data_IF_942652929336
#
_entry.id   IF_942652929336
#
_cell.length_a   1.000
_cell.length_b   1.000
_cell.length_c   1.000
_cell.angle_alpha   90.00
_cell.angle_beta   90.00
_cell.angle_gamma   90.00
#
_symmetry.space_group_name_H-M   'P 1'
#
loop_
_entity.id
_entity.type
_entity.pdbx_description
1 polymer ?
#
# COMPACT_ATOMS: atom_id res chain seq x y z
N UNK A 1 13.49 5.55 -1.68
CA UNK A 1 14.28 5.35 -2.93
C UNK A 1 14.08 7.00 -2.79
N UNK A 2 14.57 7.89 -3.46
CA UNK A 2 14.41 9.06 -3.96
C UNK A 2 14.43 9.74 -5.22
N UNK A 3 13.09 10.59 -5.47
CA UNK A 3 12.78 11.33 -6.54
C UNK A 3 13.65 12.60 -7.25
N UNK A 4 13.98 12.65 -8.31
CA UNK A 4 15.58 13.82 -8.37
C UNK A 4 14.78 14.90 -8.79
N UNK A 5 13.82 15.06 -8.65
CA UNK A 5 12.66 16.63 -9.88
C UNK A 5 12.29 17.20 -8.22
N UNK A 6 11.55 16.36 -7.30
CA UNK A 6 10.88 16.65 -5.79
C UNK A 6 11.46 16.55 -5.15
N UNK A 7 12.65 15.67 -4.98
CA UNK A 7 13.28 15.48 -3.63
C UNK A 7 12.94 14.49 -2.71
N UNK A 8 11.39 14.50 -3.00
CA UNK A 8 10.06 13.10 -2.24
C UNK A 8 10.93 11.95 -2.01
N UNK A 9 10.75 11.26 -0.72
CA UNK A 9 11.11 9.86 -0.77
C UNK A 9 9.74 8.76 -1.08
N UNK A 10 10.14 8.09 -1.85
CA UNK A 10 9.65 7.01 -2.48
C UNK A 10 9.68 5.47 -1.91
N UNK A 11 8.40 5.08 -1.72
CA UNK A 11 7.89 3.64 -1.73
C UNK A 11 7.93 2.86 -3.21
N UNK A 12 8.24 1.79 -2.66
CA UNK A 12 8.03 0.19 -3.81
C UNK A 12 6.84 -0.62 -3.34
N UNK A 13 5.59 -0.08 -3.73
CA UNK A 13 4.53 -0.99 -3.33
C UNK A 13 4.19 -2.03 -4.30
N UNK A 14 4.23 -2.99 -3.39
CA UNK A 14 3.46 -4.29 -4.37
C UNK A 14 2.03 -4.64 -4.18
N UNK A 15 1.50 -4.86 -5.48
CA UNK A 15 -0.23 -4.73 -4.78
C UNK A 15 -0.63 -6.15 -5.93
N UNK A 16 -0.81 -7.35 -4.92
CA UNK A 16 -0.85 -8.54 -5.46
C UNK A 16 -2.60 -8.29 -6.07
N UNK A 17 -2.20 -9.65 -6.73
CA UNK A 17 -3.40 -10.16 -7.19
C UNK A 17 -4.31 -10.98 -5.98
N UNK A 18 -5.72 -11.34 -5.61
CA UNK A 18 -6.60 -11.75 -4.89
C UNK A 18 -7.03 -13.18 -6.10
N UNK A 19 -6.80 -14.16 -6.17
CA UNK A 19 -6.75 -15.05 -4.21
C UNK A 19 -5.18 -15.31 -3.98
N UNK A 20 -4.54 -15.32 -5.09
CA UNK A 20 -3.49 -15.69 -4.89
C UNK A 20 -1.88 -14.87 -5.33
N UNK A 21 -1.50 -13.88 -4.22
CA UNK A 21 -0.48 -13.38 -4.52
C UNK A 21 1.05 -13.33 -4.93
N UNK A 22 0.66 -14.24 -5.85
CA UNK A 22 1.85 -14.44 -6.51
C UNK A 22 2.26 -13.68 -8.01
N UNK A 23 0.96 -13.16 -7.98
CA UNK A 23 1.43 -12.21 -9.41
C UNK A 23 0.77 -10.81 -9.01
N UNK A 24 0.62 -9.82 -9.48
CA UNK A 24 0.44 -8.27 -8.90
C UNK A 24 1.23 -7.67 -9.89
N UNK A 25 1.28 -6.30 -9.62
CA UNK A 25 2.47 -4.98 -10.18
C UNK A 25 3.07 -4.31 -8.91
N UNK A 26 4.13 -3.78 -9.73
CA UNK A 26 5.01 -2.87 -8.43
C UNK A 26 4.22 -1.47 -9.21
N UNK A 27 4.16 -0.39 -7.65
CA UNK A 27 4.05 1.23 -7.84
C UNK A 27 4.46 1.59 -7.36
N UNK A 28 5.31 2.86 -8.27
CA UNK A 28 6.42 3.69 -7.37
C UNK A 28 5.43 4.84 -6.61
N UNK A 29 5.52 4.44 -5.31
CA UNK A 29 4.30 6.12 -4.85
C UNK A 29 5.15 6.38 -3.46
N UNK A 30 4.94 8.49 -3.34
CA UNK A 30 5.75 8.64 -2.35
C UNK A 30 5.48 8.14 -1.20
N UNK A 31 6.23 8.50 0.39
CA UNK A 31 5.66 7.94 0.87
C UNK A 31 4.87 8.44 2.03
N UNK A 32 4.57 9.72 1.88
CA UNK A 32 3.46 10.76 2.70
C UNK A 32 2.38 10.03 2.05
N UNK A 33 2.04 9.36 1.08
CA UNK A 33 0.69 8.96 0.72
C UNK A 33 0.41 7.96 1.21
N UNK A 34 1.22 7.02 1.91
CA UNK A 34 0.62 5.80 2.39
C UNK A 34 0.64 5.96 3.77
N UNK A 35 -0.62 5.23 4.27
CA UNK A 35 -0.64 4.99 5.71
C UNK A 35 -0.38 3.78 5.81
N UNK A 36 0.91 3.56 7.12
CA UNK A 36 1.29 2.60 7.91
C UNK A 36 0.00 1.89 8.45
N UNK A 37 0.00 0.41 7.73
CA UNK A 37 -0.83 -0.36 8.74
C UNK A 37 0.06 -1.53 10.12
N UNK A 38 0.00 -1.47 11.19
CA UNK A 38 0.14 -2.50 12.19
C UNK A 38 -0.14 -3.58 12.29
N UNK A 39 -0.95 -4.35 10.71
CA UNK A 39 -1.49 -5.61 11.03
C UNK A 39 -0.07 -6.49 10.95
N UNK A 40 -0.39 -7.77 11.68
CA UNK A 40 0.73 -8.85 11.12
C UNK A 40 0.77 -9.39 9.51
N UNK A 41 1.44 -10.20 9.36
CA UNK A 41 1.72 -10.60 7.86
C UNK A 41 0.79 -11.47 7.74
N UNK A 42 0.35 -12.38 8.60
CA UNK A 42 -0.88 -13.26 8.58
C UNK A 42 -2.29 -12.67 8.32
N UNK A 43 -1.81 -11.09 9.20
CA UNK A 43 -3.89 -10.61 9.04
C UNK A 43 -3.62 -9.99 7.21
N UNK A 44 -2.54 -9.37 6.93
CA UNK A 44 -2.25 -8.97 5.35
C UNK A 44 -2.31 -10.18 4.62
N UNK A 45 -1.90 -11.56 4.75
CA UNK A 45 -1.96 -12.43 3.89
C UNK A 45 -3.68 -12.66 3.85
N UNK A 46 -4.08 -13.14 4.69
CA UNK A 46 -5.49 -13.24 4.98
C UNK A 46 -6.63 -12.04 4.44
N UNK A 47 -6.21 -11.20 4.28
CA UNK A 47 -6.64 -9.84 3.69
C UNK A 47 -6.77 -10.28 2.83
N UNK A 48 -5.58 -10.34 1.77
CA UNK A 48 -5.45 -10.95 0.28
C UNK A 48 -6.27 -12.25 -0.19
N UNK A 49 -5.73 -12.87 0.51
CA UNK A 49 -6.37 -14.65 0.22
C UNK A 49 -7.63 -14.43 -0.17
N UNK A 50 -9.09 -13.63 1.25
CA UNK A 50 -9.81 -13.65 1.33
C UNK A 50 -10.57 -12.72 -0.20
N UNK A 51 -9.74 -12.31 -0.41
CA UNK A 51 -10.47 -10.63 -1.78
C UNK A 51 -10.89 -9.84 -0.79
N UNK A 52 -10.45 -9.50 0.45
CA UNK A 52 -10.71 -8.41 1.02
C UNK A 52 -11.79 -8.55 2.41
N UNK A 53 -12.51 -9.66 2.32
CA UNK A 53 -13.15 -10.33 3.43
C UNK A 53 -12.81 -10.36 4.58
N UNK A 54 -11.90 -10.59 4.76
CA UNK A 54 -11.44 -10.67 5.60
C UNK A 54 -10.18 -9.81 6.56
N UNK A 55 -10.60 -8.88 6.66
CA UNK A 55 -10.38 -7.55 7.04
C UNK A 55 -10.38 -7.39 8.61
N UNK A 56 -9.21 -6.76 9.24
CA UNK A 56 -9.14 -6.05 10.44
C UNK A 56 -10.14 -5.43 10.72
N UNK A 57 -11.02 -5.50 11.92
CA UNK A 57 -11.94 -4.57 12.65
C UNK A 57 -11.75 -3.04 12.59
N UNK A 58 -10.37 -2.56 12.32
CA UNK A 58 -10.00 -1.23 12.84
C UNK A 58 -8.73 -1.02 10.95
N UNK A 59 -9.46 0.19 10.25
CA UNK A 59 -8.66 0.29 8.70
C UNK A 59 -7.98 1.76 9.75
N UNK A 60 -6.94 2.02 9.45
CA UNK A 60 -5.92 2.73 9.58
C UNK A 60 -7.03 4.01 8.54
N UNK A 61 -7.07 5.11 8.90
CA UNK A 61 -7.56 6.31 8.66
C UNK A 61 -6.80 6.89 7.14
N UNK A 62 -7.60 6.85 5.98
CA UNK A 62 -7.21 7.27 4.62
C UNK A 62 -6.52 8.55 4.47
N UNK A 63 -5.31 8.84 4.41
CA UNK A 63 -4.41 9.87 4.25
C UNK A 63 -4.10 10.51 2.72
N UNK A 64 -5.51 11.98 2.78
CA UNK A 64 -5.30 12.34 0.98
C UNK A 64 -3.22 12.13 0.72
N UNK A 65 -3.67 11.67 -0.26
CA UNK A 65 -2.08 12.22 -1.41
C UNK A 65 -2.77 13.40 -1.14
N UNK A 66 -1.44 14.24 -0.77
CA UNK A 66 -1.54 15.66 -0.92
C UNK A 66 -0.48 15.85 -2.57
N UNK A 67 -1.87 16.13 -3.30
CA UNK A 67 -1.66 16.66 -4.60
C UNK A 67 -1.04 17.62 -5.00
N UNK A 68 -0.07 17.88 -5.30
CA UNK A 68 0.98 19.24 -6.09
C UNK A 68 1.28 18.37 -7.17
N UNK A 69 0.60 18.11 -8.52
CA UNK A 69 0.82 18.08 -9.50
C UNK A 69 0.94 19.05 -10.37
N UNK A 70 1.97 19.62 -10.72
CA UNK A 70 2.82 20.85 -11.26
C UNK A 70 1.95 20.76 -12.44
#
# INVERSE_FOLDING_TARGET
MREQESGREMAAVFVPTTPNPTGGYLEIVPLDCLTPTDWTVDQAMAFIISGGAAAPDNLPPTVPCSNRMP
#
